data_IF_876156743135
#
_entry.id   IF_876156743135
#
_cell.length_a   1.000
_cell.length_b   1.000
_cell.length_c   1.000
_cell.angle_alpha   90.00
_cell.angle_beta   90.00
_cell.angle_gamma   90.00
#
_symmetry.space_group_name_H-M   'P 1'
#
loop_
_entity.id
_entity.type
_entity.pdbx_description
1 polymer ?
#
# COMPACT_ATOMS: atom_id res chain seq x y z
N UNK A 1 -7.42 -32.42 3.89
CA UNK A 1 -6.56 -32.44 2.99
C UNK A 1 -5.77 -31.48 2.81
N UNK A 2 -4.66 -31.18 3.18
CA UNK A 2 -3.71 -30.63 2.38
C UNK A 2 -3.68 -30.28 1.13
N UNK A 3 -3.60 -29.24 0.76
CA UNK A 3 -3.39 -28.73 -0.39
C UNK A 3 -2.13 -28.88 -1.07
N UNK A 4 -1.53 -29.98 -1.77
CA UNK A 4 -0.17 -30.09 -2.66
C UNK A 4 -0.06 -28.96 -3.32
N UNK A 5 0.98 -28.07 -1.95
CA UNK A 5 1.66 -26.59 -2.43
C UNK A 5 2.28 -27.08 -4.26
N UNK A 6 1.92 -25.83 -4.58
CA UNK A 6 2.69 -26.20 -6.45
C UNK A 6 4.22 -25.73 -6.19
N UNK A 7 5.25 -26.74 -6.28
CA UNK A 7 6.47 -26.64 -6.18
C UNK A 7 7.05 -26.54 -7.41
N UNK A 8 5.92 -25.52 -8.42
CA UNK A 8 6.85 -25.21 -9.78
C UNK A 8 7.55 -23.72 -9.32
N UNK A 9 8.91 -23.49 -10.29
CA UNK A 9 9.33 -22.05 -10.39
C UNK A 9 8.76 -21.31 -10.95
N UNK A 10 8.18 -20.00 -10.59
CA UNK A 10 7.05 -19.11 -11.64
C UNK A 10 8.15 -18.10 -11.58
N UNK A 11 8.16 -17.77 -13.11
CA UNK A 11 9.07 -16.32 -13.24
C UNK A 11 8.06 -15.55 -13.90
N UNK A 12 8.15 -14.03 -13.06
CA UNK A 12 7.15 -12.70 -13.41
C UNK A 12 7.88 -11.85 -13.51
N UNK A 13 7.84 -11.30 -14.89
CA UNK A 13 8.14 -9.59 -15.63
C UNK A 13 7.42 -9.03 -14.76
N UNK A 14 7.08 -8.46 -13.27
CA UNK A 14 6.31 -7.34 -13.08
C UNK A 14 6.75 -6.18 -12.66
N UNK A 15 7.98 -5.62 -13.65
CA UNK A 15 8.30 -4.43 -14.03
C UNK A 15 7.24 -4.15 -15.48
N UNK A 16 7.08 -4.84 -16.25
CA UNK A 16 6.61 -4.13 -17.44
C UNK A 16 5.07 -4.36 -17.35
N UNK A 17 4.51 -5.46 -16.95
CA UNK A 17 2.90 -6.01 -17.06
C UNK A 17 2.71 -6.33 -16.15
N UNK A 18 1.28 -5.88 -16.02
CA UNK A 18 0.12 -6.56 -15.13
C UNK A 18 0.41 -8.37 -15.05
N UNK A 19 0.14 -8.96 -13.92
CA UNK A 19 0.37 -10.23 -13.75
C UNK A 19 -0.93 -10.77 -13.56
N UNK A 20 -2.00 -10.36 -13.16
CA UNK A 20 -2.81 -10.60 -13.26
C UNK A 20 -3.98 -9.75 -12.78
N UNK A 21 -5.39 -10.01 -12.18
CA UNK A 21 -6.52 -8.90 -11.78
C UNK A 21 -5.91 -7.69 -10.86
N UNK A 22 -5.96 -6.49 -10.98
CA UNK A 22 -5.76 -5.90 -9.50
C UNK A 22 -7.35 -5.65 -8.88
N UNK A 23 -6.97 -5.09 -7.33
CA UNK A 23 -7.88 -4.62 -7.29
C UNK A 23 -7.86 -2.84 -6.69
N UNK A 24 -8.58 -2.44 -6.23
CA UNK A 24 -8.61 -0.63 -5.88
C UNK A 24 -8.77 -0.84 -4.74
N UNK A 25 -7.72 -0.08 -4.10
CA UNK A 25 -7.20 0.02 -2.07
C UNK A 25 -7.42 1.66 -2.11
N UNK A 26 -8.34 2.43 -2.49
CA UNK A 26 -8.51 3.23 -2.25
C UNK A 26 -7.78 4.22 -2.83
N UNK A 27 -7.35 4.38 -4.13
CA UNK A 27 -6.59 5.19 -4.91
C UNK A 27 -5.44 4.35 -5.51
N UNK A 28 -4.43 3.89 -5.02
CA UNK A 28 -3.53 2.44 -5.57
C UNK A 28 -4.01 1.79 -5.87
N UNK A 29 -3.63 0.86 -6.98
CA UNK A 29 -4.34 -0.65 -7.11
C UNK A 29 -2.85 -1.38 -6.64
N UNK A 30 -3.33 -2.84 -6.58
CA UNK A 30 -3.04 -4.14 -6.29
C UNK A 30 -3.02 -5.02 -6.94
N UNK A 31 -2.06 -5.64 -6.84
CA UNK A 31 -2.01 -7.01 -7.75
C UNK A 31 -1.60 -8.16 -6.87
N UNK A 32 -1.84 -9.62 -6.68
CA UNK A 32 -1.21 -10.42 -5.86
C UNK A 32 -0.51 -11.45 -6.60
N UNK A 33 1.04 -10.75 -6.63
CA UNK A 33 2.00 -11.87 -7.14
C UNK A 33 2.14 -13.34 -6.38
N UNK A 34 1.95 -13.34 -4.89
CA UNK A 34 1.72 -14.19 -4.18
C UNK A 34 0.50 -14.26 -3.67
N UNK A 35 -0.37 -15.15 -3.27
CA UNK A 35 -1.48 -15.32 -2.54
C UNK A 35 -1.02 -15.22 -1.13
N UNK A 36 -1.76 -14.60 -0.08
CA UNK A 36 -1.44 -14.70 1.10
C UNK A 36 -1.66 -15.46 1.93
N UNK A 37 -1.08 -15.89 2.85
CA UNK A 37 -1.28 -17.40 3.78
C UNK A 37 -2.48 -17.20 4.62
N UNK A 38 -3.35 -18.14 4.72
CA UNK A 38 -4.32 -18.18 5.62
C UNK A 38 -4.41 -18.76 6.96
N UNK A 39 -3.11 -19.21 7.15
CA UNK A 39 -2.63 -20.37 8.33
C UNK A 39 -1.48 -19.50 9.13
N UNK A 40 -0.59 -18.38 8.53
CA UNK A 40 0.65 -17.90 8.84
C UNK A 40 0.11 -16.66 8.52
N UNK A 41 0.31 -15.71 9.83
CA UNK A 41 0.43 -14.32 9.36
C UNK A 41 1.37 -13.51 9.14
N UNK A 42 2.40 -14.18 9.66
CA UNK A 42 4.46 -13.67 8.99
C UNK A 42 4.36 -14.27 7.85
N UNK A 43 3.97 -14.96 7.39
CA UNK A 43 4.43 -15.61 5.85
C UNK A 43 4.73 -14.29 4.89
N UNK A 44 5.29 -14.48 4.04
CA UNK A 44 6.04 -13.57 2.96
C UNK A 44 4.78 -13.72 1.80
N UNK A 45 4.52 -12.32 1.72
CA UNK A 45 3.51 -12.10 0.65
C UNK A 45 4.18 -10.89 -0.23
N UNK A 46 3.94 -11.00 -1.29
CA UNK A 46 4.59 -9.91 -2.11
C UNK A 46 3.12 -9.66 -3.23
N UNK A 47 3.66 -8.27 -3.23
CA UNK A 47 2.38 -7.23 -4.12
C UNK A 47 2.87 -6.68 -5.37
N UNK A 48 2.00 -5.87 -6.26
CA UNK A 48 2.55 -5.48 -7.15
C UNK A 48 1.50 -4.29 -6.95
N UNK A 49 2.01 -3.07 -6.74
CA UNK A 49 1.39 -1.36 -6.31
C UNK A 49 0.95 -0.90 -7.48
N UNK A 50 0.35 -0.38 -7.97
CA UNK A 50 0.52 0.78 -8.53
C UNK A 50 0.00 2.17 -7.78
N UNK A 51 0.66 3.58 -7.92
CA UNK A 51 0.10 4.50 -7.16
C UNK A 51 -0.21 5.70 -8.61
N UNK A 52 -1.34 5.95 -9.16
CA UNK A 52 -1.67 6.66 -10.23
C UNK A 52 -1.61 8.18 -10.12
N UNK A 53 -0.97 9.05 -10.49
CA UNK A 53 -0.57 10.46 -10.43
C UNK A 53 -1.92 11.26 -9.62
N UNK A 54 -1.55 12.26 -8.90
CA UNK A 54 -2.03 12.61 -7.29
C UNK A 54 -2.63 11.98 -6.57
N UNK A 55 -2.49 10.33 -6.63
CA UNK A 55 -2.77 9.58 -5.29
C UNK A 55 -2.15 9.60 -4.16
N UNK A 56 -2.20 9.92 -3.25
CA UNK A 56 -1.98 10.14 -2.14
C UNK A 56 -2.45 8.62 -1.18
N UNK A 57 -1.45 8.28 -0.04
CA UNK A 57 -1.85 7.50 0.99
C UNK A 57 -1.76 8.44 2.63
N UNK A 58 -3.14 8.45 2.80
CA UNK A 58 -2.44 9.22 4.10
C UNK A 58 -1.51 9.15 5.49
N UNK A 59 -1.14 9.59 6.29
CA UNK A 59 -0.30 8.96 7.18
C UNK A 59 -0.96 7.85 8.34
N UNK A 60 -0.57 6.32 8.51
CA UNK A 60 -0.92 5.52 9.53
C UNK A 60 0.18 4.68 9.50
N UNK A 61 0.25 3.81 10.56
CA UNK A 61 1.06 2.90 11.03
C UNK A 61 0.04 1.70 11.07
N UNK A 62 0.85 0.46 10.84
CA UNK A 62 0.25 -0.74 11.33
C UNK A 62 1.67 -2.18 11.90
N UNK A 63 1.40 -3.05 12.36
CA UNK A 63 2.37 -3.67 13.08
C UNK A 63 2.78 -4.64 12.14
N UNK A 64 2.84 -4.65 10.82
CA UNK A 64 3.00 -5.08 9.44
C UNK A 64 4.54 -4.11 9.13
N UNK A 65 5.64 -5.73 9.32
CA UNK A 65 6.58 -4.01 7.95
C UNK A 65 6.41 -4.65 6.10
N UNK A 66 6.46 -3.47 6.15
CA UNK A 66 5.71 -2.97 4.62
C UNK A 66 7.04 -2.23 3.47
N UNK A 67 7.67 -3.23 2.98
CA UNK A 67 9.19 -2.51 2.29
C UNK A 67 8.61 -2.58 0.58
N UNK A 68 8.93 -1.04 0.41
CA UNK A 68 9.09 -0.99 -1.36
C UNK A 68 10.00 -0.98 -2.12
N UNK A 69 10.44 -1.51 -3.43
CA UNK A 69 10.75 -1.33 -4.29
C UNK A 69 10.79 -1.24 -5.85
N UNK A 70 10.94 0.10 -5.95
CA UNK A 70 9.99 1.19 -7.14
C UNK A 70 10.56 0.58 -8.51
N UNK A 71 9.79 0.11 -9.30
CA UNK A 71 10.31 -0.71 -10.16
C UNK A 71 10.06 0.17 -11.34
N UNK A 72 9.10 0.75 -11.48
CA UNK A 72 8.95 2.79 -12.28
C UNK A 72 8.04 3.82 -12.13
N UNK A 73 8.63 4.85 -12.50
CA UNK A 73 7.86 6.12 -11.99
C UNK A 73 8.75 6.83 -11.03
N UNK A 74 7.79 7.67 -10.10
CA UNK A 74 8.66 8.05 -9.07
C UNK A 74 7.27 8.20 -7.88
N UNK A 75 8.05 8.69 -6.63
CA UNK A 75 6.83 8.47 -5.82
C UNK A 75 7.44 9.68 -4.79
N UNK A 76 7.03 10.26 -3.54
CA UNK A 76 7.31 10.76 -2.43
C UNK A 76 6.98 10.35 -1.03
N UNK A 77 7.65 9.81 -0.42
CA UNK A 77 7.67 8.62 1.07
C UNK A 77 8.01 9.50 2.17
N UNK A 78 7.09 10.03 2.93
CA UNK A 78 7.65 10.85 4.39
C UNK A 78 7.92 9.38 5.11
N UNK A 79 9.59 10.46 5.45
CA UNK A 79 10.61 9.97 6.23
C UNK A 79 10.86 10.34 7.48
N UNK A 80 11.21 9.82 8.54
CA UNK A 80 11.31 10.19 9.73
C UNK A 80 13.16 10.56 9.88
N UNK A 81 13.27 11.63 10.05
CA UNK A 81 14.43 12.41 10.65
C UNK A 81 14.78 13.07 12.02
N UNK A 82 15.75 13.55 12.60
CA UNK A 82 16.01 13.65 13.92
C UNK A 82 15.24 15.53 13.68
N UNK A 83 15.49 15.22 12.79
CA UNK A 83 14.59 17.20 12.79
C UNK A 83 13.16 17.18 12.78
N UNK A 84 12.53 16.10 12.38
CA UNK A 84 10.83 15.59 11.74
C UNK A 84 10.65 15.25 11.00
N UNK A 85 9.61 14.90 10.44
CA UNK A 85 9.47 14.28 9.03
C UNK A 85 9.74 15.46 7.56
N UNK A 86 10.16 14.29 7.11
CA UNK A 86 10.50 14.88 5.33
C UNK A 86 9.70 14.07 4.36
N UNK A 87 9.56 14.72 3.59
CA UNK A 87 9.04 14.18 1.77
C UNK A 87 10.29 13.76 1.28
N UNK A 88 10.77 12.33 1.15
CA UNK A 88 11.87 11.88 -0.23
C UNK A 88 11.43 11.56 -1.29
N UNK A 89 12.06 11.91 -2.41
CA UNK A 89 11.61 11.42 -3.41
C UNK A 89 12.29 10.31 -3.83
N UNK A 90 11.73 8.72 -3.93
CA UNK A 90 11.84 7.79 -4.32
C UNK A 90 11.07 7.55 -6.13
N UNK A 91 12.38 6.68 -6.76
CA UNK A 91 12.39 6.42 -7.86
C UNK A 91 12.20 5.10 -8.44
N UNK A 92 12.88 4.53 -9.58
CA UNK A 92 13.41 3.34 -10.46
C UNK A 92 14.20 2.78 -9.87
N UNK A 93 14.43 1.98 -9.18
CA UNK A 93 15.78 1.49 -8.34
C UNK A 93 16.04 1.92 -7.38
N UNK A 94 15.31 2.85 -6.54
CA UNK A 94 15.27 2.35 -4.73
C UNK A 94 14.51 1.61 -4.02
N UNK A 95 15.04 1.38 -3.25
CA UNK A 95 14.08 0.91 -2.04
C UNK A 95 13.78 1.52 -0.64
N UNK A 96 12.58 1.17 -0.23
CA UNK A 96 12.08 1.72 0.62
C UNK A 96 11.98 0.75 1.55
N UNK A 97 12.45 1.00 3.24
CA UNK A 97 11.97 0.42 4.60
C UNK A 97 10.91 1.28 5.22
N UNK A 98 9.92 0.74 5.48
CA UNK A 98 8.87 0.83 6.49
C UNK A 98 8.85 -0.27 7.97
N UNK A 99 9.65 -0.07 8.72
CA UNK A 99 9.43 -1.45 9.69
C UNK A 99 8.12 -0.92 10.60
N UNK A 100 7.93 -2.32 10.87
CA UNK A 100 6.71 -2.16 11.93
C UNK A 100 6.10 -1.26 12.70
N UNK A 101 4.93 -0.60 12.96
CA UNK A 101 4.89 0.24 14.21
C UNK A 101 5.16 1.77 13.53
N UNK A 102 6.00 1.81 12.12
CA UNK A 102 6.05 3.11 12.04
C UNK A 102 5.21 3.99 11.35
N UNK A 103 4.82 5.34 11.51
CA UNK A 103 4.08 6.09 11.08
C UNK A 103 4.61 6.59 9.52
N UNK A 104 3.80 6.32 8.61
CA UNK A 104 4.78 6.67 6.94
C UNK A 104 3.49 7.22 6.46
N UNK A 105 4.07 7.51 5.16
CA UNK A 105 2.82 8.25 4.19
C UNK A 105 3.40 8.04 3.21
N UNK A 106 2.59 8.06 2.16
CA UNK A 106 3.38 7.77 0.14
C UNK A 106 2.04 8.86 -0.65
N UNK A 107 2.87 9.48 -1.34
CA UNK A 107 2.15 10.24 -2.56
C UNK A 107 2.74 10.06 -3.78
N UNK A 108 2.12 10.16 -5.05
CA UNK A 108 2.66 10.35 -6.88
C UNK A 108 2.29 12.24 -6.65
N UNK A 109 3.21 12.53 -6.84
CA UNK A 109 2.89 14.09 -7.24
C UNK A 109 3.56 14.10 -8.53
N UNK A 110 3.66 13.13 -9.78
CA UNK A 110 4.30 12.87 -10.63
C UNK A 110 3.31 12.90 -11.76
N UNK A 111 3.42 13.44 -13.02
CA UNK A 111 2.94 13.08 -14.38
C UNK A 111 2.30 11.79 -14.42
N UNK A 112 2.92 10.58 -14.47
CA UNK A 112 2.79 9.23 -14.59
C UNK A 112 2.84 8.46 -13.33
N UNK A 113 2.29 6.97 -13.84
CA UNK A 113 2.21 6.18 -12.62
C UNK A 113 3.49 5.79 -11.62
N UNK A 114 3.56 5.56 -10.68
CA UNK A 114 4.64 4.69 -10.01
C UNK A 114 4.52 3.12 -9.83
N UNK A 115 5.24 2.26 -9.72
CA UNK A 115 4.73 1.17 -9.83
C UNK A 115 5.89 0.49 -8.99
N UNK A 116 5.07 -0.48 -7.50
CA UNK A 116 6.01 -0.80 -6.32
C UNK A 116 6.26 -2.47 -6.58
N UNK A 117 7.11 -3.08 -6.20
CA UNK A 117 6.87 -4.53 -5.57
C UNK A 117 6.99 -4.01 -4.46
N UNK A 118 5.88 -4.46 -3.75
CA UNK A 118 5.58 -4.32 -1.91
C UNK A 118 5.98 -5.82 -1.76
N UNK A 119 6.78 -6.00 -0.46
CA UNK A 119 6.97 -7.05 -0.04
C UNK A 119 6.76 -6.75 1.79
N UNK A 120 5.64 -7.87 1.91
CA UNK A 120 4.98 -7.53 3.51
C UNK A 120 4.64 -8.97 4.07
N UNK A 121 3.64 -8.97 4.75
CA UNK A 121 3.20 -10.11 5.68
C UNK A 121 2.32 -10.35 4.87
N UNK A 122 1.89 -11.91 4.83
CA UNK A 122 0.50 -12.16 4.84
C UNK A 122 -0.98 -11.17 5.16
N UNK A 123 -0.61 -11.23 6.41
CA UNK A 123 -1.62 -10.42 7.47
C UNK A 123 -1.80 -9.06 6.57
N UNK A 124 -0.96 -8.63 6.07
CA UNK A 124 -0.88 -7.40 5.36
C UNK A 124 -1.81 -7.74 3.77
N UNK A 125 -1.65 -8.10 3.20
CA UNK A 125 -1.84 -8.86 1.98
C UNK A 125 -3.40 -8.89 2.24
N UNK A 126 -3.90 -9.56 3.65
CA UNK A 126 -5.40 -10.11 3.31
C UNK A 126 -5.78 -8.94 3.87
N UNK A 127 -5.19 -7.83 4.43
CA UNK A 127 -6.53 -7.07 4.52
C UNK A 127 -6.39 -5.85 3.22
N UNK A 128 -5.05 -6.22 2.18
CA UNK A 128 -5.61 -5.36 0.97
C UNK A 128 -6.63 -6.31 0.50
N UNK A 129 -6.85 -7.60 0.36
CA UNK A 129 -8.09 -8.34 -0.22
C UNK A 129 -9.28 -8.57 0.50
N UNK A 130 -9.16 -7.61 1.50
CA UNK A 130 -10.38 -7.72 2.70
C UNK A 130 -11.38 -6.02 2.08
N UNK A 131 -10.09 -4.65 2.05
CA UNK A 131 -10.60 -3.51 1.30
C UNK A 131 -10.44 -3.17 -0.07
N UNK A 132 -10.01 -4.26 -0.94
CA UNK A 132 -10.08 -4.17 -2.26
C UNK A 132 -10.89 -4.13 -3.11
N UNK A 133 -11.40 -3.48 -3.87
CA UNK A 133 -12.94 -3.49 -4.74
C UNK A 133 -12.39 -3.36 -6.52
N UNK A 134 -12.78 -3.72 -7.49
CA UNK A 134 -12.91 -3.69 -8.87
C UNK A 134 -12.43 -2.39 -9.07
N UNK A 135 -11.68 -2.52 -10.02
CA UNK A 135 -10.48 -1.05 -10.47
C UNK A 135 -11.84 -0.89 -11.36
N UNK A 136 -12.57 0.55 -11.24
CA UNK A 136 -13.39 1.04 -11.75
C UNK A 136 -13.02 2.49 -12.24
N UNK A 137 -12.31 3.41 -11.64
CA UNK A 137 -11.64 4.33 -12.09
C UNK A 137 -12.68 5.94 -11.25
N UNK A 138 -13.80 5.10 -10.65
CA UNK A 138 -14.81 6.14 -9.57
C UNK A 138 -13.92 6.80 -8.34
N UNK A 139 -14.21 7.66 -7.46
CA UNK A 139 -13.80 8.31 -6.04
C UNK A 139 -14.55 7.03 -5.50
N UNK A 140 -13.98 6.89 -4.27
CA UNK A 140 -14.50 5.98 -3.57
C UNK A 140 -16.05 6.82 -2.98
N UNK A 141 -17.06 5.54 -2.64
CA UNK A 141 -17.87 6.62 -2.03
C UNK A 141 -17.84 6.15 -0.10
N UNK A 142 -18.60 7.46 0.28
CA UNK A 142 -18.43 7.45 2.00
C UNK A 142 -18.73 6.17 2.42
N UNK A 143 -19.29 5.69 2.29
CA UNK A 143 -19.95 3.63 2.81
C UNK A 143 -18.07 2.68 2.25
N UNK A 144 -17.56 3.13 1.42
CA UNK A 144 -16.38 2.60 0.78
C UNK A 144 -15.39 2.76 1.60
N UNK A 145 -15.08 4.06 2.27
CA UNK A 145 -14.44 5.12 3.18
C UNK A 145 -14.40 4.42 4.40
N UNK A 146 -16.10 4.19 4.65
CA UNK A 146 -15.88 3.95 6.31
C UNK A 146 -15.83 2.25 6.48
N UNK A 147 -15.75 1.66 5.39
CA UNK A 147 -15.46 0.41 5.72
C UNK A 147 -14.51 0.10 5.91
N UNK A 148 -13.62 1.10 5.11
CA UNK A 148 -12.14 1.08 5.46
C UNK A 148 -11.33 1.39 6.79
N UNK A 149 -12.15 2.44 7.21
CA UNK A 149 -11.51 2.32 8.53
C UNK A 149 -11.74 1.70 9.71
N UNK A 150 -13.21 0.53 9.89
CA UNK A 150 -13.70 -0.10 10.27
C UNK A 150 -12.10 -1.17 10.26
N UNK A 151 -12.25 -1.93 9.06
CA UNK A 151 -11.34 -2.95 8.52
C UNK A 151 -9.97 -2.39 9.15
N UNK A 152 -9.44 -1.59 8.93
CA UNK A 152 -8.19 -0.71 9.84
C UNK A 152 -8.01 -0.96 10.94
N UNK A 153 -8.78 -0.66 11.85
CA UNK A 153 -8.84 -0.22 12.73
C UNK A 153 -8.79 -1.88 13.43
N UNK A 154 -9.70 -2.87 12.84
CA UNK A 154 -9.59 -4.13 13.36
C UNK A 154 -8.64 -4.73 12.86
N UNK A 155 -7.83 -4.29 12.02
CA UNK A 155 -6.38 -4.94 11.91
C UNK A 155 -5.10 -4.53 12.65
N UNK A 156 -5.81 -3.31 13.71
CA UNK A 156 -4.75 -3.23 14.28
C UNK A 156 -3.83 -1.47 13.60
N UNK A 157 -4.52 -1.13 12.39
CA UNK A 157 -3.47 0.19 12.53
C UNK A 157 -4.06 1.67 13.03
N UNK A 158 -3.07 2.48 12.89
CA UNK A 158 -2.97 3.64 13.72
C UNK A 158 -3.11 4.62 12.35
N UNK A 159 -4.48 5.74 11.97
CA UNK A 159 -4.83 6.44 10.81
C UNK A 159 -4.37 7.98 11.70
N UNK A 160 -3.26 8.35 11.09
CA UNK A 160 -3.37 9.97 11.43
C UNK A 160 -4.17 10.44 11.48
N UNK A 161 -4.31 11.66 12.37
CA UNK A 161 -5.07 12.51 12.56
C UNK A 161 -5.34 13.92 11.65
N UNK A 162 -6.14 14.51 11.57
CA UNK A 162 -6.32 15.57 10.10
C UNK A 162 -5.40 16.24 10.66
N UNK A 163 -4.92 16.79 12.08
CA UNK A 163 -3.90 17.88 12.29
C UNK A 163 -2.33 17.12 11.66
N UNK A 164 -2.35 16.13 11.98
CA UNK A 164 -0.85 15.11 11.90
C UNK A 164 -0.61 15.17 9.88
N UNK A 165 -1.87 14.90 9.55
CA UNK A 165 -1.85 14.67 7.82
C UNK A 165 -1.62 16.30 7.33
N UNK A 166 -2.34 16.90 8.20
CA UNK A 166 -2.34 18.66 8.06
C UNK A 166 -0.56 19.14 7.87
N UNK A 167 0.09 18.75 8.66
CA UNK A 167 1.39 18.97 8.83
C UNK A 167 2.07 18.79 8.27
N UNK A 168 1.39 17.68 7.21
CA UNK A 168 2.83 17.46 6.17
C UNK A 168 2.42 17.10 5.34
N UNK A 169 1.32 18.72 4.89
CA UNK A 169 0.48 19.14 3.68
C UNK A 169 -0.21 17.78 3.19
N UNK A 170 -0.72 17.04 4.04
CA UNK A 170 -2.15 16.39 3.52
C UNK A 170 -3.35 16.77 4.26
N UNK A 171 -4.32 16.85 2.83
CA UNK A 171 -5.63 16.75 3.11
C UNK A 171 -6.74 15.62 2.57
N UNK A 172 -7.05 15.79 4.36
CA UNK A 172 -7.78 14.56 4.25
C UNK A 172 -9.38 15.17 3.33
N UNK A 173 -10.22 14.37 3.25
CA UNK A 173 -11.36 14.14 2.46
C UNK A 173 -12.25 14.56 3.65
N UNK A 174 -13.10 15.76 3.14
CA UNK A 174 -14.14 16.31 4.64
C UNK A 174 -14.94 15.20 5.36
N UNK A 175 -15.44 13.96 4.64
CA UNK A 175 -15.89 13.28 5.11
C UNK A 175 -15.29 11.89 6.69
N UNK A 176 -14.15 12.68 6.52
CA UNK A 176 -13.19 12.11 7.57
C UNK A 176 -12.89 12.45 8.85
N UNK A 177 -13.32 14.09 8.84
CA UNK A 177 -13.28 14.90 9.69
C UNK A 177 -14.14 14.81 10.76
#
# INVERSE_FOLDING_TARGET
>A
MQSQADLRTILYRIAEESQGPAVDVLGPTIEFITEPSRDDDSALCVLRGVVPPGVIVPMHSHEDAEDFYILAGTQEVLTQHPEGLEWAHARAGDYVRVPAGTMHAHRNVSAHAAVDLIITTARLGRFFQEIGEPVTGQPPSPERVAKFVETAIRYGYTLGTPEQNSAVGIELPKFLG
#
